data_IF_014159278357
#
_entry.id   IF_014159278357
#
_cell.length_a   1.000
_cell.length_b   1.000
_cell.length_c   1.000
_cell.angle_alpha   90.00
_cell.angle_beta   90.00
_cell.angle_gamma   90.00
#
_symmetry.space_group_name_H-M   'P 1'
#
loop_
_entity.id
_entity.type
_entity.pdbx_description
1 polymer ?
#
# COMPACT_ATOMS: atom_id res chain seq x y z
N UNK A 1 -27.29 11.81 -30.54
CA UNK A 1 -28.39 12.31 -30.37
C UNK A 1 -29.11 12.96 -28.84
N UNK A 2 -29.12 13.89 -28.42
CA UNK A 2 -29.27 14.65 -27.17
C UNK A 2 -31.08 14.44 -27.15
N UNK A 3 -31.23 13.38 -25.67
CA UNK A 3 -32.73 13.52 -25.14
C UNK A 3 -32.85 15.14 -24.47
N UNK A 4 -33.92 15.57 -25.11
CA UNK A 4 -34.71 16.60 -24.97
C UNK A 4 -35.90 17.07 -24.06
N UNK A 5 -35.97 17.38 -22.43
CA UNK A 5 -37.14 17.35 -21.32
C UNK A 5 -37.90 18.79 -21.57
N UNK A 6 -39.13 18.51 -22.03
CA UNK A 6 -39.86 19.97 -21.97
C UNK A 6 -40.58 20.23 -20.51
N UNK A 7 -40.69 21.21 -19.95
CA UNK A 7 -41.72 21.94 -18.94
C UNK A 7 -42.25 23.21 -19.54
N UNK A 8 -43.17 22.94 -19.81
CA UNK A 8 -44.21 24.36 -20.02
C UNK A 8 -44.55 25.56 -18.58
N UNK A 9 -43.78 26.50 -18.87
CA UNK A 9 -43.88 27.91 -18.23
C UNK A 9 -43.90 29.26 -18.68
N UNK A 10 -45.03 29.66 -19.47
CA UNK A 10 -45.25 31.02 -20.49
C UNK A 10 -44.39 30.73 -21.31
N UNK A 11 -44.85 30.78 -22.60
CA UNK A 11 -44.52 30.98 -24.28
C UNK A 11 -43.18 31.43 -24.42
N UNK A 12 -41.79 30.69 -23.83
CA UNK A 12 -40.74 31.04 -23.88
C UNK A 12 -39.97 29.17 -23.48
N UNK A 13 -39.64 28.75 -24.96
CA UNK A 13 -38.77 27.54 -24.99
C UNK A 13 -37.34 28.02 -24.38
N UNK A 14 -36.88 27.72 -23.04
CA UNK A 14 -35.75 27.38 -22.62
C UNK A 14 -35.68 26.09 -22.70
N UNK A 15 -34.36 25.67 -24.07
CA UNK A 15 -33.82 24.34 -23.40
C UNK A 15 -32.58 24.96 -22.27
N UNK A 16 -32.37 24.27 -21.17
CA UNK A 16 -31.08 23.66 -20.38
C UNK A 16 -30.12 23.24 -21.15
N UNK A 17 -29.33 23.32 -21.78
CA UNK A 17 -28.28 22.57 -22.07
C UNK A 17 -27.67 21.82 -20.70
N UNK A 18 -28.17 20.60 -20.58
CA UNK A 18 -27.80 19.49 -19.87
C UNK A 18 -26.32 18.93 -20.54
N UNK A 19 -24.85 19.87 -19.84
CA UNK A 19 -24.10 19.61 -19.86
C UNK A 19 -23.69 17.86 -19.67
N UNK A 20 -23.75 16.64 -20.42
CA UNK A 20 -23.77 15.33 -20.71
C UNK A 20 -22.41 15.42 -20.44
N UNK A 21 -21.42 15.94 -20.96
CA UNK A 21 -20.09 15.65 -20.83
C UNK A 21 -19.22 15.70 -19.41
N UNK A 22 -20.59 16.34 -18.51
CA UNK A 22 -19.83 16.44 -16.65
C UNK A 22 -20.14 15.27 -16.64
N UNK A 23 -21.18 14.78 -17.19
CA UNK A 23 -22.14 13.25 -16.49
C UNK A 23 -20.83 12.20 -16.66
N UNK A 24 -20.06 12.33 -17.80
CA UNK A 24 -19.48 11.04 -18.23
C UNK A 24 -17.55 11.41 -17.72
N UNK A 25 -17.56 12.63 -17.11
CA UNK A 25 -16.24 12.87 -16.34
C UNK A 25 -16.48 12.98 -14.93
N UNK A 26 -17.47 11.97 -14.48
CA UNK A 26 -17.12 11.12 -13.03
C UNK A 26 -16.04 10.32 -13.73
N UNK A 27 -14.54 11.43 -13.48
CA UNK A 27 -13.24 10.59 -13.46
C UNK A 27 -13.51 9.36 -12.82
N UNK A 28 -13.77 7.74 -13.17
CA UNK A 28 -13.37 6.48 -12.91
C UNK A 28 -12.03 6.69 -11.98
N UNK A 29 -12.66 6.61 -10.70
CA UNK A 29 -11.61 6.60 -9.37
C UNK A 29 -10.66 5.35 -10.00
N UNK A 30 -9.57 5.67 -9.92
CA UNK A 30 -8.61 4.33 -10.42
C UNK A 30 -8.02 2.77 -9.25
N UNK A 31 -8.41 1.95 -9.63
CA UNK A 31 -8.56 0.59 -8.69
C UNK A 31 -6.94 -0.30 -8.98
N UNK A 32 -6.56 0.07 -7.77
CA UNK A 32 -5.60 -1.05 -7.75
C UNK A 32 -5.27 -2.33 -7.35
N UNK A 33 -5.51 -3.07 -7.96
CA UNK A 33 -5.53 -4.47 -7.13
C UNK A 33 -4.28 -5.22 -6.56
N UNK A 34 -3.86 -4.36 -5.24
CA UNK A 34 -2.43 -5.13 -4.95
C UNK A 34 -2.28 -6.70 -4.25
N UNK A 35 -1.34 -7.65 -4.62
CA UNK A 35 -0.93 -8.31 -3.99
C UNK A 35 0.30 -8.56 -3.18
N UNK A 36 0.34 -8.35 -1.54
CA UNK A 36 1.56 -8.70 -0.67
C UNK A 36 1.69 -9.00 0.27
N UNK A 37 2.44 -9.84 0.94
CA UNK A 37 2.54 -10.49 2.50
C UNK A 37 3.59 -9.54 2.82
N UNK A 38 3.31 -9.67 4.48
CA UNK A 38 3.98 -8.70 5.51
C UNK A 38 4.92 -10.11 6.28
N UNK A 39 6.01 -9.62 6.32
CA UNK A 39 7.04 -11.13 6.58
C UNK A 39 6.80 -11.14 8.03
N UNK A 40 6.28 -10.62 8.74
CA UNK A 40 6.13 -11.04 10.64
C UNK A 40 4.72 -11.83 10.36
N UNK A 41 3.55 -10.86 9.68
CA UNK A 41 2.46 -11.47 9.77
C UNK A 41 1.67 -12.53 8.82
N UNK A 42 2.98 -13.34 7.84
CA UNK A 42 2.80 -14.11 6.97
C UNK A 42 3.26 -15.88 7.65
N UNK A 43 2.62 -16.31 7.77
CA UNK A 43 3.26 -17.78 8.44
C UNK A 43 3.42 -18.77 7.07
N UNK A 44 3.45 -19.06 5.55
CA UNK A 44 2.89 -19.63 4.93
C UNK A 44 1.98 -20.55 4.53
N UNK A 45 0.81 -19.80 5.03
CA UNK A 45 -0.94 -20.22 4.82
C UNK A 45 -1.44 -18.98 4.54
N UNK A 46 -1.50 -18.36 5.55
CA UNK A 46 -2.48 -17.19 5.89
C UNK A 46 -1.56 -16.17 6.10
N UNK A 47 -1.63 -15.18 6.26
CA UNK A 47 -1.16 -14.02 6.83
C UNK A 47 -2.74 -12.64 7.46
N UNK A 48 -1.43 -12.61 8.58
CA UNK A 48 -2.48 -11.77 10.36
C UNK A 48 -3.00 -10.49 9.29
N UNK A 49 -4.28 -9.98 9.55
CA UNK A 49 -5.02 -8.69 8.71
C UNK A 49 -4.21 -7.57 9.67
N UNK A 50 -4.18 -6.80 8.23
CA UNK A 50 -3.58 -5.54 9.31
C UNK A 50 -4.10 -4.20 8.07
N UNK A 51 -4.05 -3.22 8.51
CA UNK A 51 -3.82 -1.77 7.76
C UNK A 51 -2.84 -1.63 6.90
N UNK A 52 -2.89 -1.06 5.93
CA UNK A 52 -1.85 -1.00 4.48
C UNK A 52 -1.96 0.28 4.19
N UNK A 53 -0.93 1.15 4.05
CA UNK A 53 -1.25 2.92 2.91
C UNK A 53 -0.44 2.53 1.51
N UNK A 54 -1.07 2.52 0.67
CA UNK A 54 -0.25 2.69 -0.95
C UNK A 54 -0.41 4.08 -1.43
N UNK A 55 0.80 4.35 -1.63
CA UNK A 55 1.21 5.70 -2.24
C UNK A 55 1.07 5.50 -3.78
N UNK A 56 0.65 6.50 -4.25
CA UNK A 56 1.16 6.52 -5.83
C UNK A 56 2.11 7.75 -6.18
N UNK A 57 3.22 7.71 -6.58
CA UNK A 57 4.07 8.87 -6.82
C UNK A 57 4.52 8.84 -7.95
N UNK A 58 5.17 10.06 -8.13
CA UNK A 58 5.59 10.56 -9.80
C UNK A 58 6.72 10.29 -9.90
N UNK A 59 6.39 9.58 -11.37
CA UNK A 59 7.72 9.12 -11.79
C UNK A 59 8.98 9.18 -12.08
N UNK A 60 9.28 10.45 -11.67
CA UNK A 60 10.43 11.96 -12.01
C UNK A 60 11.08 12.38 -10.61
N UNK A 61 11.90 12.86 -10.02
CA UNK A 61 12.26 13.39 -8.91
C UNK A 61 11.79 14.96 -8.87
N UNK A 62 11.02 15.04 -7.94
CA UNK A 62 11.60 14.33 -6.56
C UNK A 62 10.42 13.21 -5.85
N UNK A 63 9.66 12.70 -6.84
CA UNK A 63 8.86 11.67 -6.52
C UNK A 63 7.70 11.72 -5.87
N UNK A 64 7.27 13.03 -5.78
CA UNK A 64 6.07 13.15 -5.12
C UNK A 64 5.04 12.49 -5.00
N UNK A 65 4.22 12.69 -4.04
CA UNK A 65 3.18 11.71 -3.61
C UNK A 65 1.86 12.60 -4.68
N UNK A 66 1.59 11.62 -5.31
CA UNK A 66 0.02 11.77 -6.77
C UNK A 66 -1.27 11.73 -5.54
N UNK A 67 -1.26 10.58 -4.68
CA UNK A 67 -2.73 9.87 -3.89
C UNK A 67 -1.99 8.90 -3.31
N UNK A 68 -3.20 8.48 -2.38
CA UNK A 68 -3.14 7.52 -1.32
C UNK A 68 -4.16 6.82 -1.03
N UNK A 69 -4.21 5.45 -0.74
CA UNK A 69 -5.41 4.78 -0.13
C UNK A 69 -4.96 4.33 0.47
N UNK A 70 -5.54 3.99 1.96
CA UNK A 70 -5.20 3.51 3.12
C UNK A 70 -6.67 2.18 3.18
N UNK A 71 -6.18 1.14 2.96
CA UNK A 71 -6.80 -0.35 3.06
C UNK A 71 -6.75 -1.46 3.98
N UNK A 72 -7.50 -2.19 3.98
CA UNK A 72 -7.38 -3.48 5.09
C UNK A 72 -6.53 -4.62 4.17
N UNK A 73 -5.65 -5.08 4.55
CA UNK A 73 -4.78 -6.45 4.04
C UNK A 73 -5.66 -7.64 4.40
N UNK A 74 -6.25 -8.50 3.67
CA UNK A 74 -6.96 -9.80 3.76
C UNK A 74 -5.90 -11.01 3.96
N UNK A 75 -6.25 -12.04 4.86
CA UNK A 75 -5.26 -13.13 4.61
C UNK A 75 -4.88 -13.90 4.05
N UNK A 76 -5.09 -13.93 2.58
CA UNK A 76 -4.31 -13.78 1.56
C UNK A 76 -3.34 -12.88 0.49
N UNK A 77 -3.38 -11.67 1.21
CA UNK A 77 -2.60 -10.91 0.96
C UNK A 77 -3.20 -9.78 0.27
N UNK A 78 -4.31 -10.17 -0.07
CA UNK A 78 -5.02 -9.00 -1.22
C UNK A 78 -5.57 -7.56 -0.75
N UNK A 79 -5.74 -6.43 -1.68
CA UNK A 79 -6.14 -5.85 -1.01
C UNK A 79 -6.64 -4.55 -2.34
N UNK A 80 -7.78 -3.99 -2.73
CA UNK A 80 -7.90 -2.75 -3.33
C UNK A 80 -7.52 -1.18 -3.04
N UNK A 81 -7.17 -0.80 -3.28
CA UNK A 81 -6.47 0.52 -3.75
C UNK A 81 -7.60 1.47 -4.35
N UNK A 82 -7.79 2.64 -4.02
CA UNK A 82 -8.95 3.78 -4.72
C UNK A 82 -7.88 5.06 -4.87
N UNK A 83 -7.63 5.58 -6.32
CA UNK A 83 -7.18 6.30 -6.24
C UNK A 83 -7.82 7.49 -7.14
N UNK A 84 -8.52 8.31 -6.66
CA UNK A 84 -9.49 9.48 -7.35
C UNK A 84 -8.81 10.21 -7.94
N UNK A 85 -7.18 10.71 -7.74
CA UNK A 85 -6.25 11.79 -8.15
C UNK A 85 -5.52 10.80 -9.48
N UNK A 86 -5.03 9.55 -9.49
CA UNK A 86 -4.48 9.18 -10.34
C UNK A 86 -5.17 9.72 -11.28
N UNK A 87 -4.23 9.47 -12.63
CA UNK A 87 -4.90 10.07 -14.69
C UNK A 87 -4.58 8.45 -14.74
N UNK A 88 -5.46 7.78 -15.60
CA UNK A 88 -4.96 6.88 -16.38
C UNK A 88 -4.05 7.14 -17.32
N UNK A 89 -3.71 6.69 -17.72
CA UNK A 89 -2.46 6.55 -19.35
C UNK A 89 -0.79 7.15 -18.49
N UNK A 90 -1.01 7.52 -17.30
CA UNK A 90 0.15 8.54 -16.69
C UNK A 90 1.09 7.09 -15.81
N UNK A 91 2.01 7.33 -15.86
CA UNK A 91 3.25 6.25 -15.06
C UNK A 91 3.56 6.61 -13.44
N UNK A 92 3.49 5.71 -12.08
CA UNK A 92 3.45 6.17 -11.06
C UNK A 92 4.53 5.09 -10.51
N UNK A 93 5.43 5.35 -9.67
CA UNK A 93 5.80 4.22 -8.46
C UNK A 93 4.78 3.84 -7.52
N UNK A 94 4.06 2.68 -7.34
CA UNK A 94 3.66 2.17 -6.46
C UNK A 94 4.60 1.46 -4.79
N UNK A 95 3.96 2.58 -3.92
CA UNK A 95 4.70 2.25 -2.71
C UNK A 95 3.92 1.82 -1.54
N UNK A 96 4.25 0.79 -0.73
CA UNK A 96 3.45 0.14 0.25
C UNK A 96 4.10 0.75 1.70
N UNK A 97 3.55 1.51 2.40
CA UNK A 97 3.53 1.33 3.78
C UNK A 97 2.81 0.76 4.70
N UNK A 98 3.55 0.01 5.95
CA UNK A 98 2.61 -0.26 6.81
C UNK A 98 3.29 0.18 8.17
N UNK A 99 2.63 -0.35 9.55
CA UNK A 99 3.11 0.80 10.49
C UNK A 99 4.74 -0.19 11.58
N UNK A 100 4.95 -0.80 11.19
CA UNK A 100 6.14 -1.42 11.50
C UNK A 100 6.98 -2.36 10.06
N UNK A 101 6.28 -1.92 9.06
CA UNK A 101 7.74 -2.43 8.19
C UNK A 101 8.07 -1.54 7.08
N UNK A 102 9.48 -1.82 6.51
CA UNK A 102 9.94 -0.72 5.66
C UNK A 102 9.11 -0.69 4.68
N UNK A 103 9.16 0.68 4.09
CA UNK A 103 8.67 1.08 2.55
C UNK A 103 8.95 0.49 1.44
N UNK A 104 8.18 -0.15 1.34
CA UNK A 104 8.37 -0.91 -0.18
C UNK A 104 7.88 -0.01 -1.77
N UNK A 105 9.02 0.03 -2.71
CA UNK A 105 8.50 0.72 -3.47
C UNK A 105 8.59 -0.43 -4.56
N UNK A 106 7.69 0.08 -5.53
CA UNK A 106 7.46 -1.18 -6.96
C UNK A 106 8.84 -0.62 -8.23
N UNK A 107 9.57 -1.72 -8.38
CA UNK A 107 10.76 -1.73 -9.02
C UNK A 107 10.88 -0.89 -10.14
N UNK A 108 9.75 -0.77 -11.08
CA UNK A 108 9.61 0.30 -11.81
C UNK A 108 8.37 0.96 -11.94
N UNK A 109 8.02 1.69 -12.22
CA UNK A 109 7.02 2.85 -12.90
C UNK A 109 5.58 1.77 -13.34
N UNK A 110 4.50 1.94 -12.87
CA UNK A 110 3.48 1.05 -13.66
C UNK A 110 2.27 2.14 -14.32
N UNK A 111 1.71 1.78 -15.08
CA UNK A 111 0.87 3.24 -15.87
C UNK A 111 -0.67 2.16 -15.81
N UNK A 112 -1.82 3.30 -15.29
CA UNK A 112 -2.65 2.41 -15.10
C UNK A 112 -3.21 2.57 -16.42
N UNK A 113 -4.16 1.68 -16.47
CA UNK A 113 -4.43 1.38 -17.93
C UNK A 113 -6.24 2.22 -17.85
N UNK A 114 -6.19 2.54 -19.33
CA UNK A 114 -7.80 3.48 -19.38
C UNK A 114 -8.96 2.50 -18.64
N UNK A 115 -9.51 2.87 -18.20
CA UNK A 115 -11.42 2.45 -17.73
C UNK A 115 -11.01 0.97 -16.63
N UNK A 116 -9.50 0.52 -16.52
CA UNK A 116 -9.70 -0.99 -16.20
C UNK A 116 -8.96 -0.27 -15.10
N UNK A 117 -8.70 -1.69 -13.96
CA UNK A 117 -7.63 -1.88 -12.44
C UNK A 117 -6.66 -1.71 -12.99
N UNK A 118 -5.28 -1.39 -12.36
CA UNK A 118 -4.15 -2.22 -12.62
C UNK A 118 -3.82 -3.39 -11.30
N UNK A 119 -3.23 -4.52 -11.80
CA UNK A 119 -3.08 -5.12 -10.87
C UNK A 119 -1.67 -5.03 -10.77
N UNK A 120 -1.10 -5.69 -9.21
CA UNK A 120 0.41 -5.59 -9.42
C UNK A 120 0.56 -6.33 -8.06
N UNK A 121 1.58 -7.34 -8.00
CA UNK A 121 1.60 -8.27 -7.20
C UNK A 121 3.30 -8.47 -6.59
N UNK A 122 3.38 -8.19 -5.46
CA UNK A 122 4.78 -8.40 -5.30
C UNK A 122 5.49 -9.27 -4.55
N UNK A 123 4.78 -10.14 -4.85
CA UNK A 123 4.91 -11.93 -3.90
C UNK A 123 5.39 -12.30 -5.23
N UNK A 124 5.17 -12.26 -6.37
CA UNK A 124 5.65 -13.12 -7.29
C UNK A 124 7.19 -13.17 -7.25
N UNK A 125 8.28 -12.47 -7.42
CA UNK A 125 9.78 -12.28 -7.65
C UNK A 125 10.63 -11.19 -6.77
N UNK A 126 11.13 -11.39 -6.08
CA UNK A 126 12.20 -10.35 -5.11
C UNK A 126 12.48 -8.82 -6.27
N UNK A 127 12.58 -9.12 -7.55
CA UNK A 127 12.17 -8.10 -8.55
C UNK A 127 11.13 -7.40 -9.05
N UNK A 128 10.20 -7.55 -8.06
CA UNK A 128 9.47 -6.52 -8.20
C UNK A 128 9.16 -5.30 -7.28
N UNK A 129 10.00 -5.72 -5.86
CA UNK A 129 10.28 -4.44 -5.39
C UNK A 129 11.93 -3.67 -5.71
N UNK A 130 11.93 -2.62 -5.65
CA UNK A 130 13.21 -1.40 -6.18
C UNK A 130 14.60 -2.40 -4.76
N UNK A 131 15.09 -2.78 -5.51
CA UNK A 131 16.55 -3.06 -5.15
C UNK A 131 16.10 -4.59 -5.03
N UNK A 132 15.36 -5.23 -5.46
CA UNK A 132 15.02 -6.70 -4.83
C UNK A 132 14.70 -6.63 -3.79
N UNK A 133 14.14 -5.90 -2.28
CA UNK A 133 13.89 -5.76 -1.39
C UNK A 133 13.18 -5.88 -0.06
N UNK A 134 12.51 -7.80 -0.73
CA UNK A 134 11.72 -8.33 -0.51
C UNK A 134 12.37 -9.46 0.43
N UNK A 135 11.79 -10.12 0.94
CA UNK A 135 12.29 -11.25 2.03
C UNK A 135 11.18 -12.41 1.11
N UNK A 136 12.11 -13.54 0.54
CA UNK A 136 11.33 -15.36 0.76
C UNK A 136 11.23 -15.67 1.75
N UNK A 137 9.55 -15.75 2.24
CA UNK A 137 9.24 -16.80 3.43
C UNK A 137 7.77 -17.56 3.29
N UNK A 138 8.02 -18.62 3.61
CA UNK A 138 6.45 -19.27 3.42
C UNK A 138 6.22 -19.87 1.87
N UNK A 139 6.68 -19.70 0.85
CA UNK A 139 6.39 -19.83 -0.28
C UNK A 139 6.31 -18.60 -1.46
N UNK A 140 6.18 -17.53 -0.71
CA UNK A 140 6.16 -16.08 -1.61
C UNK A 140 7.39 -15.08 -0.85
N UNK A 141 6.92 -13.77 -1.43
CA UNK A 141 8.06 -12.61 -1.17
C UNK A 141 7.47 -11.62 -0.69
N UNK A 142 7.84 -11.83 0.61
CA UNK A 142 6.92 -10.43 1.88
C UNK A 142 7.86 -9.16 1.98
N UNK A 143 7.49 -8.27 2.06
CA UNK A 143 8.01 -7.32 2.64
C UNK A 143 8.10 -7.33 3.88
N UNK A 144 9.54 -6.88 4.11
CA UNK A 144 10.80 -7.15 5.36
C UNK A 144 9.88 -6.03 6.24
N UNK A 145 9.82 -6.59 7.79
CA UNK A 145 8.82 -6.21 8.87
C UNK A 145 9.76 -5.55 9.98
N UNK A 146 9.71 -4.72 10.93
CA UNK A 146 10.89 -4.24 11.72
C UNK A 146 11.14 -3.02 11.72
N UNK A 147 11.13 -2.16 10.75
CA UNK A 147 11.20 -0.63 10.88
C UNK A 147 10.12 -0.12 11.70
N UNK A 148 10.35 -0.36 12.87
CA UNK A 148 8.84 0.10 14.16
C UNK A 148 9.30 1.42 14.26
N UNK A 149 9.89 2.68 13.92
CA UNK A 149 10.28 3.90 14.03
C UNK A 149 9.70 4.62 12.99
N UNK A 150 9.62 3.88 12.03
CA UNK A 150 9.47 4.35 10.50
C UNK A 150 10.40 5.62 10.00
N UNK A 151 11.92 5.06 10.57
CA UNK A 151 13.11 6.43 9.34
C UNK A 151 13.57 5.26 8.52
N UNK A 152 13.41 4.11 7.94
CA UNK A 152 13.55 3.81 6.90
C UNK A 152 14.69 2.75 6.76
N UNK A 153 14.75 2.03 8.16
CA UNK A 153 15.70 1.80 8.55
C UNK A 153 15.61 -0.03 9.55
N UNK A 154 16.06 -0.94 9.36
CA UNK A 154 15.96 -1.76 10.40
C UNK A 154 17.22 -2.33 11.41
N UNK A 155 17.25 -1.41 12.86
CA UNK A 155 18.38 -1.27 13.76
C UNK A 155 18.23 -1.53 14.89
N UNK A 156 19.27 -1.48 15.36
CA UNK A 156 18.80 -1.37 17.13
C UNK A 156 17.89 -0.26 17.51
N UNK A 157 17.80 0.70 17.42
CA UNK A 157 16.93 1.63 17.65
C UNK A 157 15.22 1.01 17.70
N UNK A 158 15.00 0.24 16.75
CA UNK A 158 13.87 -0.61 16.64
C UNK A 158 13.91 -1.78 17.77
N UNK A 159 14.93 -2.55 17.75
CA UNK A 159 15.30 -3.74 18.88
C UNK A 159 14.91 -2.78 19.91
N UNK A 160 15.56 -1.77 20.46
CA UNK A 160 14.97 -1.09 21.59
C UNK A 160 13.64 -1.16 21.66
N UNK A 161 13.10 -0.54 21.26
CA UNK A 161 11.80 -0.75 21.05
C UNK A 161 10.87 -1.86 21.42
N UNK A 162 10.97 -2.76 20.64
CA UNK A 162 10.49 -4.36 20.89
C UNK A 162 11.15 -4.75 22.30
N UNK A 163 12.36 -4.72 23.10
CA UNK A 163 12.53 -5.16 24.03
C UNK A 163 12.02 -4.45 24.98
N UNK A 164 12.07 -3.10 25.13
CA UNK A 164 11.30 -2.03 26.21
C UNK A 164 9.54 -2.19 26.17
N UNK A 165 9.00 -2.65 25.36
CA UNK A 165 7.65 -3.33 25.35
C UNK A 165 7.77 -4.55 25.95
N UNK A 166 8.62 -5.39 25.71
CA UNK A 166 8.63 -6.95 26.52
C UNK A 166 8.28 -6.30 27.57
N UNK A 167 9.51 -6.07 28.23
CA UNK A 167 9.73 -5.96 30.19
C UNK A 167 8.58 -5.06 30.33
N UNK A 168 7.60 -4.47 29.95
CA UNK A 168 6.53 -3.79 30.20
C UNK A 168 5.10 -4.47 30.18
N UNK A 169 5.04 -5.56 28.98
CA UNK A 169 4.37 -6.51 29.07
C UNK A 169 2.83 -5.68 28.25
N UNK A 170 2.74 -4.21 27.25
CA UNK A 170 2.27 -3.33 26.76
C UNK A 170 1.44 -4.69 25.76
N UNK A 171 0.17 -4.28 25.80
CA UNK A 171 -0.86 -4.51 24.88
C UNK A 171 -1.89 -3.91 24.91
N UNK A 172 -3.08 -3.73 23.92
CA UNK A 172 -2.86 -4.65 22.46
C UNK A 172 -2.42 -3.74 21.38
N UNK A 173 -2.41 -4.24 20.14
CA UNK A 173 -2.11 -3.26 19.24
C UNK A 173 -1.23 -2.43 18.85
N UNK A 174 -0.06 -2.62 19.23
CA UNK A 174 1.33 -1.54 19.18
C UNK A 174 2.34 -1.66 18.00
N UNK A 175 3.02 -0.81 17.97
CA UNK A 175 3.38 -1.08 16.40
C UNK A 175 4.50 -2.09 16.57
N UNK A 176 4.80 -2.10 17.95
CA UNK A 176 6.11 -3.39 18.18
C UNK A 176 5.62 -5.01 18.16
N UNK A 177 4.28 -4.46 18.32
CA UNK A 177 3.22 -6.44 17.67
C UNK A 177 3.99 -6.58 15.92
N UNK A 178 4.86 -7.32 15.88
CA UNK A 178 5.01 -7.70 14.39
C UNK A 178 4.71 -8.38 13.63
N UNK A 179 4.22 -9.78 14.55
CA UNK A 179 3.37 -10.82 14.19
C UNK A 179 2.27 -10.65 13.83
N UNK A 180 1.44 -9.73 14.75
CA UNK A 180 0.13 -9.84 14.84
C UNK A 180 -0.30 -10.50 16.13
N UNK A 181 0.22 -11.26 16.59
CA UNK A 181 -0.59 -12.17 17.78
C UNK A 181 -1.21 -11.47 18.70
N UNK A 182 -0.95 -10.28 19.05
CA UNK A 182 -1.60 -9.35 19.89
C UNK A 182 -0.47 -9.14 20.77
N UNK A 183 0.35 -10.32 21.43
CA UNK A 183 1.58 -9.75 22.11
C UNK A 183 2.72 -9.42 21.68
N UNK A 184 3.70 -8.95 22.30
CA UNK A 184 5.07 -8.46 22.29
C UNK A 184 6.01 -9.13 22.86
N UNK A 185 6.65 -10.60 21.91
CA UNK A 185 7.29 -11.01 22.89
C UNK A 185 8.90 -11.32 21.92
N UNK A 186 9.34 -12.46 21.94
CA UNK A 186 10.88 -13.01 21.69
C UNK A 186 10.59 -13.20 20.88
N UNK A 187 9.35 -13.29 19.98
CA UNK A 187 8.90 -13.51 18.49
C UNK A 187 9.37 -12.31 17.71
N UNK A 188 8.74 -11.49 17.63
CA UNK A 188 8.72 -9.90 17.36
C UNK A 188 10.29 -9.28 17.88
N UNK A 189 10.74 -9.73 18.70
CA UNK A 189 12.27 -9.39 18.67
C UNK A 189 13.09 -10.25 17.48
N UNK A 190 12.77 -11.24 17.50
CA UNK A 190 13.88 -12.26 16.52
C UNK A 190 13.55 -11.73 14.91
N UNK A 191 12.34 -11.08 14.64
CA UNK A 191 12.17 -10.34 13.36
C UNK A 191 12.97 -9.20 13.34
N UNK A 192 12.73 -8.22 14.35
CA UNK A 192 13.84 -7.33 14.46
C UNK A 192 15.31 -7.81 14.23
N UNK A 193 15.31 -8.26 15.29
CA UNK A 193 17.33 -8.64 15.04
C UNK A 193 17.32 -9.62 13.90
N UNK A 194 16.89 -10.44 13.24
CA UNK A 194 17.02 -11.73 12.09
C UNK A 194 17.15 -9.82 10.72
N UNK A 195 16.47 -9.02 10.85
CA UNK A 195 16.64 -8.07 9.93
C UNK A 195 16.97 -7.11 9.59
N UNK A 196 17.51 -6.82 11.58
CA UNK A 196 18.88 -5.64 11.27
C UNK A 196 19.92 -6.31 11.27
N UNK A 197 20.50 -7.81 11.13
CA UNK A 197 21.79 -7.95 11.20
C UNK A 197 21.66 -8.36 9.83
N UNK A 198 20.97 -8.11 9.02
CA UNK A 198 21.02 -8.35 7.47
C UNK A 198 20.96 -6.93 6.78
N UNK A 199 20.90 -6.33 8.00
CA UNK A 199 20.92 -4.60 7.26
C UNK A 199 20.26 -3.82 6.41
N UNK A 200 18.58 -4.12 7.05
CA UNK A 200 17.56 -4.38 5.91
C UNK A 200 17.06 -2.75 5.87
N UNK A 201 16.68 -2.14 4.88
CA UNK A 201 16.89 -0.50 4.66
C UNK A 201 15.74 -0.25 3.52
N UNK A 202 15.01 0.85 3.42
CA UNK A 202 14.40 1.21 2.16
C UNK A 202 15.10 1.42 1.33
N UNK A 203 15.21 0.72 0.12
CA UNK A 203 15.28 0.76 -1.27
C UNK A 203 13.88 1.61 -1.90
N UNK A 204 14.38 2.79 -3.18
CA UNK A 204 13.55 3.63 -3.62
C UNK A 204 14.54 4.39 -4.47
N UNK A 205 14.21 4.47 -5.91
CA UNK A 205 14.82 5.08 -7.04
C UNK A 205 15.37 6.51 -6.93
#
# INVERSE_FOLDING_TARGET
MQALEAALHYGIMIYKLIDTTKKILQEAALYLLNFFSLEGRWNGSVMEEDTVTVLLRAPLSPFNVVDSARVNLSSNGFCIANFPNANSGIYYYIVVKHRNSVETWAKAVQQFPLGHPLSYDFRTSSTKAYGNNLKYKGGEYCIYTGDTNQDGIIDAADMSMVDNDISFFVQPYIVTDLDGDRFVDASDLSIVDNNAFNAVSVMKP
#
